data_IF_520585642203
#
_entry.id   IF_520585642203
#
_cell.length_a   1.000
_cell.length_b   1.000
_cell.length_c   1.000
_cell.angle_alpha   90.00
_cell.angle_beta   90.00
_cell.angle_gamma   90.00
#
_symmetry.space_group_name_H-M   'P 1'
#
loop_
_entity.id
_entity.type
_entity.pdbx_description
1 polymer ?
#
# COMPACT_ATOMS: atom_id res chain seq x y z
N UNK A 1 -6.06 22.86 68.40
CA UNK A 1 -5.11 23.45 67.49
C UNK A 1 -4.03 22.06 66.52
N UNK A 2 -4.45 22.24 64.96
CA UNK A 2 -3.95 22.34 64.30
C UNK A 2 -3.18 20.92 63.71
N UNK A 3 -3.81 20.77 62.36
CA UNK A 3 -3.49 20.57 61.06
C UNK A 3 -2.36 21.50 60.47
N UNK A 4 -1.82 20.23 59.67
CA UNK A 4 -1.14 20.25 58.31
C UNK A 4 -0.82 19.11 58.10
N UNK A 5 -0.51 18.89 56.58
CA UNK A 5 -1.26 19.24 55.60
C UNK A 5 -1.11 17.76 54.41
N UNK A 6 -2.36 17.67 53.71
CA UNK A 6 -2.42 17.36 52.43
C UNK A 6 -1.41 17.56 51.71
N UNK A 7 -0.20 16.85 50.99
CA UNK A 7 0.80 17.22 50.40
C UNK A 7 0.15 16.27 49.16
N UNK A 8 -1.04 17.28 48.78
CA UNK A 8 -1.71 17.37 46.97
C UNK A 8 -0.04 17.35 46.04
N UNK A 9 0.53 16.05 45.49
CA UNK A 9 1.16 16.28 44.70
C UNK A 9 0.67 15.81 43.08
N UNK A 10 0.98 16.85 42.32
CA UNK A 10 0.14 17.06 41.20
C UNK A 10 1.07 16.39 39.83
N UNK A 11 0.79 15.16 39.93
CA UNK A 11 1.16 14.87 38.87
C UNK A 11 0.94 14.77 37.59
N UNK A 12 1.35 15.97 36.77
CA UNK A 12 0.86 16.38 35.16
C UNK A 12 0.53 14.92 34.77
N UNK A 13 -0.66 14.91 33.86
CA UNK A 13 -0.98 13.51 33.16
C UNK A 13 -0.24 13.58 32.68
N UNK A 14 0.80 11.80 32.06
CA UNK A 14 1.90 11.38 31.59
C UNK A 14 0.98 10.88 30.59
N UNK A 15 0.33 11.78 29.51
CA UNK A 15 0.19 11.28 28.33
C UNK A 15 1.33 11.55 27.43
N UNK A 16 1.96 11.59 27.63
CA UNK A 16 3.21 11.74 26.25
C UNK A 16 4.66 10.92 26.32
N UNK A 17 4.19 9.90 27.61
CA UNK A 17 5.36 8.48 27.60
C UNK A 17 4.66 7.18 27.91
N UNK A 18 4.76 6.10 27.41
CA UNK A 18 4.57 4.76 27.54
C UNK A 18 5.74 4.07 28.28
N UNK A 19 5.21 3.19 28.99
CA UNK A 19 6.21 2.94 29.75
C UNK A 19 6.27 1.23 29.27
N UNK A 20 8.05 0.97 28.98
CA UNK A 20 8.22 -0.61 28.31
C UNK A 20 9.22 -1.08 29.61
N UNK A 21 8.63 -2.31 30.01
CA UNK A 21 8.97 -3.37 30.80
C UNK A 21 9.96 -4.67 29.80
N UNK A 22 10.97 -4.39 30.69
CA UNK A 22 12.03 -5.15 29.71
C UNK A 22 13.11 -6.14 30.67
N UNK A 23 13.24 -7.77 30.42
CA UNK A 23 13.85 -8.53 31.09
C UNK A 23 14.88 -8.42 30.55
N UNK A 24 16.19 -8.06 31.16
CA UNK A 24 17.58 -8.15 31.16
C UNK A 24 18.11 -9.16 31.68
N UNK A 25 19.19 -10.28 31.59
CA UNK A 25 19.86 -10.95 31.92
C UNK A 25 20.85 -10.07 33.30
N UNK A 26 21.34 -10.77 33.94
CA UNK A 26 22.36 -9.97 35.22
C UNK A 26 23.40 -9.08 34.80
N UNK A 27 24.15 -9.62 33.71
CA UNK A 27 25.17 -9.02 33.02
C UNK A 27 25.04 -7.97 32.42
N UNK A 28 24.26 -8.32 31.26
CA UNK A 28 23.61 -7.23 30.38
C UNK A 28 23.03 -6.27 31.28
N UNK A 29 22.29 -6.11 32.49
CA UNK A 29 21.71 -5.68 33.46
C UNK A 29 23.17 -3.99 33.77
N UNK A 30 23.79 -4.96 34.13
CA UNK A 30 24.78 -4.63 34.67
C UNK A 30 26.15 -3.38 33.99
N UNK A 31 26.45 -3.94 32.84
CA UNK A 31 26.79 -3.49 31.73
C UNK A 31 25.88 -2.37 31.11
N UNK A 32 24.96 -2.18 30.92
CA UNK A 32 23.86 -0.89 30.80
C UNK A 32 24.07 0.00 31.67
N UNK A 33 24.34 -0.78 33.20
CA UNK A 33 24.23 0.51 34.63
C UNK A 33 25.46 1.36 34.21
N UNK A 34 26.61 0.26 34.06
CA UNK A 34 28.11 1.41 33.52
C UNK A 34 28.25 1.95 32.80
N UNK A 35 27.48 2.01 31.33
CA UNK A 35 26.96 2.68 30.65
C UNK A 35 26.45 4.32 30.65
N UNK A 36 25.62 3.49 31.30
CA UNK A 36 24.73 5.07 32.00
C UNK A 36 25.18 6.22 33.00
N UNK A 37 25.73 5.07 33.22
CA UNK A 37 26.65 6.10 34.26
C UNK A 37 28.31 6.86 33.14
N UNK A 38 28.80 5.92 32.79
CA UNK A 38 29.52 7.05 31.51
C UNK A 38 29.40 8.50 30.96
N UNK A 39 27.52 7.88 30.52
CA UNK A 39 26.93 9.27 29.82
C UNK A 39 25.97 9.95 30.59
N UNK A 40 26.45 9.94 32.05
CA UNK A 40 25.83 10.49 33.04
C UNK A 40 24.60 10.79 33.36
N UNK A 41 24.08 10.04 32.81
CA UNK A 41 22.40 9.87 32.33
C UNK A 41 21.88 8.01 33.29
N UNK A 42 20.53 8.40 33.80
CA UNK A 42 19.73 7.14 34.57
C UNK A 42 19.51 6.26 33.66
N UNK A 43 19.64 4.74 33.45
CA UNK A 43 19.72 3.63 33.22
C UNK A 43 18.12 3.44 32.15
N UNK A 44 17.66 4.11 32.28
CA UNK A 44 16.54 4.51 31.40
C UNK A 44 16.37 5.50 30.26
N UNK A 45 16.73 6.30 30.88
CA UNK A 45 17.68 7.47 29.86
C UNK A 45 18.33 6.91 28.76
N UNK A 46 19.29 6.29 29.26
CA UNK A 46 20.99 5.52 28.68
C UNK A 46 19.74 4.28 27.45
N UNK A 47 19.00 3.63 27.88
CA UNK A 47 18.23 2.47 27.10
C UNK A 47 17.08 3.61 26.21
N UNK A 48 16.57 4.62 26.28
CA UNK A 48 15.76 5.26 25.23
C UNK A 48 16.86 5.54 24.29
N UNK A 49 17.94 6.42 24.39
CA UNK A 49 18.60 6.92 23.79
C UNK A 49 19.53 5.30 22.72
N UNK A 50 19.99 4.30 23.21
CA UNK A 50 20.62 3.51 22.31
C UNK A 50 19.79 2.39 21.53
N UNK A 51 18.20 2.55 22.40
CA UNK A 51 17.83 2.55 20.98
C UNK A 51 17.08 3.38 19.73
N UNK A 52 17.00 4.78 20.02
CA UNK A 52 17.19 5.58 18.88
C UNK A 52 18.19 5.28 18.39
N UNK A 53 19.35 5.40 18.28
CA UNK A 53 20.64 5.31 17.77
C UNK A 53 20.21 3.68 17.02
N UNK A 54 20.17 2.75 17.60
CA UNK A 54 19.97 1.54 16.61
C UNK A 54 18.84 1.79 15.47
N UNK A 55 17.59 2.52 16.04
CA UNK A 55 16.76 2.68 15.31
C UNK A 55 17.43 3.49 13.93
N UNK A 56 17.92 4.34 14.21
CA UNK A 56 18.62 5.40 13.58
C UNK A 56 19.71 4.38 12.35
N UNK A 57 20.18 3.18 12.78
CA UNK A 57 21.09 2.43 11.82
C UNK A 57 21.03 1.23 11.02
N UNK A 58 19.39 0.89 11.96
CA UNK A 58 18.64 -0.16 11.26
C UNK A 58 18.16 -0.07 9.97
N UNK A 59 18.33 -0.83 8.73
CA UNK A 59 17.91 -0.20 7.66
C UNK A 59 16.78 -1.24 7.19
N UNK A 60 15.79 -0.48 6.84
CA UNK A 60 14.31 -0.59 6.34
C UNK A 60 14.44 -1.35 5.16
N UNK A 61 15.46 -0.77 3.62
CA UNK A 61 15.69 -1.65 2.33
C UNK A 61 16.20 -0.56 1.84
N UNK A 62 17.25 -1.32 0.99
CA UNK A 62 18.42 -0.75 -0.08
C UNK A 62 17.87 -0.92 -1.75
N UNK A 63 16.31 -1.33 -1.72
CA UNK A 63 15.99 -0.99 -2.93
C UNK A 63 16.47 0.42 -3.76
N UNK A 64 17.10 0.46 -4.79
CA UNK A 64 17.53 2.12 -5.31
C UNK A 64 18.65 2.87 -5.00
N UNK A 65 19.81 2.16 -4.07
CA UNK A 65 20.73 2.70 -3.61
C UNK A 65 20.92 3.87 -2.61
N UNK A 66 19.47 4.26 -2.12
CA UNK A 66 19.54 5.39 -1.26
C UNK A 66 19.26 4.60 0.27
N UNK A 67 19.92 4.97 1.00
CA UNK A 67 20.09 4.01 2.41
C UNK A 67 18.89 4.47 3.52
N UNK A 68 17.48 3.91 3.41
CA UNK A 68 16.28 4.23 4.34
C UNK A 68 16.54 3.40 5.92
N UNK A 69 16.67 4.30 6.77
CA UNK A 69 16.21 3.06 8.02
C UNK A 69 15.19 4.10 8.77
N UNK A 70 14.56 3.14 9.60
CA UNK A 70 13.73 2.99 10.63
C UNK A 70 13.43 4.63 10.81
N UNK A 71 15.02 4.99 11.71
CA UNK A 71 14.59 6.56 12.30
C UNK A 71 14.48 7.49 11.26
N UNK A 72 15.24 7.45 10.33
CA UNK A 72 14.61 8.40 8.48
C UNK A 72 13.30 8.71 8.16
N UNK A 73 12.75 7.27 8.49
CA UNK A 73 11.49 6.81 7.93
C UNK A 73 10.42 6.92 8.83
N UNK A 74 10.47 7.63 10.62
CA UNK A 74 9.74 7.36 11.32
C UNK A 74 8.55 8.75 11.44
N UNK A 75 9.06 9.85 10.88
CA UNK A 75 8.22 10.87 10.66
C UNK A 75 7.36 10.69 10.07
N UNK A 76 7.24 9.93 8.17
CA UNK A 76 6.96 9.57 7.58
C UNK A 76 5.52 8.38 7.80
N UNK A 77 6.29 7.46 8.84
CA UNK A 77 5.14 6.05 8.80
C UNK A 77 4.48 6.60 10.30
N UNK A 78 4.97 7.38 10.91
CA UNK A 78 3.97 7.33 12.38
C UNK A 78 3.28 8.87 11.54
N UNK A 79 1.73 7.96 12.21
CA UNK A 79 0.51 9.10 12.59
C UNK A 79 -0.36 8.85 13.91
N UNK A 80 -1.13 9.70 14.22
CA UNK A 80 -1.99 9.86 15.47
C UNK A 80 -2.88 8.96 15.46
N UNK A 81 -3.33 9.01 14.19
CA UNK A 81 -4.68 8.00 13.83
C UNK A 81 -4.13 6.72 13.50
N UNK A 82 -4.01 5.59 14.28
CA UNK A 82 -4.24 4.38 13.96
C UNK A 82 -4.09 3.33 12.18
N UNK A 83 -5.06 3.86 11.65
CA UNK A 83 -5.94 3.38 10.34
C UNK A 83 -4.53 4.23 9.62
N UNK A 84 -4.44 5.47 9.62
CA UNK A 84 -3.52 6.60 8.99
C UNK A 84 -1.92 5.62 8.74
N UNK A 85 -1.42 5.47 9.85
CA UNK A 85 0.00 4.71 10.68
C UNK A 85 -0.10 3.23 10.01
N UNK A 86 -0.78 2.43 10.17
CA UNK A 86 -0.90 1.13 9.61
C UNK A 86 -1.24 1.09 8.07
N UNK A 87 -1.43 1.77 6.77
CA UNK A 87 -1.64 2.06 5.73
C UNK A 87 -0.46 2.98 5.26
N UNK A 88 -0.10 3.58 5.52
CA UNK A 88 1.22 3.83 5.37
C UNK A 88 2.45 3.01 5.31
N UNK A 89 2.55 2.42 6.31
CA UNK A 89 3.46 1.47 6.94
C UNK A 89 2.94 0.10 5.35
N UNK A 90 1.62 -0.40 4.87
CA UNK A 90 1.55 -1.43 4.11
C UNK A 90 1.16 -0.62 3.09
N UNK A 91 1.68 0.11 2.44
CA UNK A 91 2.06 0.94 1.14
C UNK A 91 3.77 0.79 0.93
N UNK A 92 4.10 1.22 2.01
CA UNK A 92 5.56 1.18 1.89
C UNK A 92 6.05 0.09 2.04
N UNK A 93 6.16 -0.40 3.06
CA UNK A 93 6.74 -1.67 3.36
C UNK A 93 5.50 -2.42 3.97
N UNK A 94 5.09 -3.59 2.62
CA UNK A 94 4.15 -4.44 2.71
C UNK A 94 4.71 -5.89 3.42
N UNK A 95 6.42 -6.02 3.35
CA UNK A 95 6.65 -6.78 4.09
C UNK A 95 7.22 -7.16 5.58
N UNK A 96 6.90 -5.88 6.22
CA UNK A 96 6.80 -5.86 7.38
C UNK A 96 6.00 -5.88 8.38
N UNK A 97 4.49 -6.01 7.54
CA UNK A 97 3.06 -6.41 7.58
C UNK A 97 3.16 -7.53 8.10
N UNK A 98 2.59 -7.96 9.77
CA UNK A 98 2.28 -9.58 10.38
C UNK A 98 1.33 -9.60 9.49
N UNK A 99 0.83 -11.36 9.82
CA UNK A 99 -0.57 -11.76 8.88
C UNK A 99 -1.43 -12.00 9.24
N UNK A 100 -2.06 -11.19 10.81
CA UNK A 100 -3.19 -10.46 10.78
C UNK A 100 -3.02 -8.94 9.83
N UNK A 101 -2.50 -8.49 10.16
CA UNK A 101 -2.15 -6.89 9.36
C UNK A 101 -2.49 -7.32 7.93
N UNK A 102 -1.59 -8.43 7.00
CA UNK A 102 -1.45 -8.56 5.76
C UNK A 102 -3.29 -9.06 5.73
N UNK A 103 -3.83 -9.84 6.43
CA UNK A 103 -5.32 -10.01 5.75
C UNK A 103 -5.96 -8.56 5.98
N UNK A 104 -6.09 -8.04 7.16
CA UNK A 104 -6.79 -6.50 7.12
C UNK A 104 -6.36 -5.50 6.15
N UNK A 105 -4.92 -5.47 5.60
CA UNK A 105 -4.59 -5.12 4.39
C UNK A 105 -5.31 -5.25 3.23
N UNK A 106 -5.66 -6.67 2.94
CA UNK A 106 -5.93 -7.54 1.77
C UNK A 106 -7.69 -7.09 1.50
N UNK A 107 -8.01 -6.58 3.01
CA UNK A 107 -9.58 -6.39 2.93
C UNK A 107 -9.84 -5.04 2.28
N UNK A 108 -8.79 -3.77 3.12
CA UNK A 108 -8.99 -2.74 2.72
C UNK A 108 -8.40 -2.71 1.29
N UNK A 109 -7.57 -3.20 0.28
CA UNK A 109 -7.27 -3.23 -1.03
C UNK A 109 -8.66 -3.83 -2.11
N UNK A 110 -9.42 -4.77 -1.25
CA UNK A 110 -10.60 -5.06 -2.19
C UNK A 110 -11.93 -3.85 -1.96
N UNK A 111 -11.68 -3.06 -1.31
CA UNK A 111 -12.70 -2.28 -0.65
C UNK A 111 -12.53 -0.62 -1.60
N UNK A 112 -13.04 -0.96 -2.66
CA UNK A 112 -13.30 0.14 -4.02
C UNK A 112 -13.75 1.34 -2.77
N UNK A 113 -14.46 1.10 -1.68
CA UNK A 113 -15.02 2.11 -1.04
C UNK A 113 -13.97 3.54 -0.81
N UNK A 114 -13.12 2.58 -0.04
CA UNK A 114 -11.77 3.73 0.36
C UNK A 114 -10.88 4.75 -0.54
N UNK A 115 -10.81 3.88 -1.64
CA UNK A 115 -10.32 4.08 -2.65
C UNK A 115 -11.13 5.53 -3.47
N UNK A 116 -9.86 6.49 -4.47
CA UNK A 116 -10.51 7.19 -5.63
C UNK A 116 -10.18 5.99 -7.00
N UNK A 117 -10.99 6.12 -7.45
CA UNK A 117 -11.56 5.60 -8.97
C UNK A 117 -11.96 5.62 -9.84
N UNK A 118 -12.25 4.94 -11.00
CA UNK A 118 -13.06 5.55 -11.95
C UNK A 118 -13.90 4.88 -12.24
N UNK A 119 -14.64 4.48 -12.95
CA UNK A 119 -15.10 3.04 -13.95
C UNK A 119 -14.22 3.10 -15.52
N UNK A 120 -13.98 2.08 -15.74
CA UNK A 120 -13.25 1.90 -16.47
C UNK A 120 -13.37 1.97 -18.55
N UNK A 121 -14.48 2.37 -18.37
CA UNK A 121 -15.36 2.44 -19.79
C UNK A 121 -15.91 1.11 -20.59
N UNK A 122 -15.32 0.09 -20.06
CA UNK A 122 -15.13 -1.31 -20.68
C UNK A 122 -16.50 -1.83 -20.93
N UNK A 123 -16.83 -3.31 -21.29
CA UNK A 123 -17.66 -3.75 -21.58
C UNK A 123 -18.98 -4.13 -20.47
N UNK A 124 -17.93 -3.68 -18.94
CA UNK A 124 -18.79 -4.08 -17.61
C UNK A 124 -18.53 -3.18 -17.17
N UNK A 125 -17.89 -1.85 -17.64
CA UNK A 125 -17.69 -0.63 -16.65
C UNK A 125 -17.28 -0.98 -15.29
N UNK A 126 -16.73 -1.27 -14.69
CA UNK A 126 -16.63 -1.72 -13.56
C UNK A 126 -15.36 -0.21 -13.27
N UNK A 127 -15.35 -0.02 -11.62
CA UNK A 127 -14.63 0.80 -10.92
C UNK A 127 -13.30 -0.04 -10.75
N UNK A 128 -12.85 0.86 -11.20
CA UNK A 128 -10.82 0.46 -11.15
C UNK A 128 -10.47 1.52 -10.23
N UNK A 129 -9.54 1.15 -9.17
CA UNK A 129 -8.71 2.07 -8.40
C UNK A 129 -7.34 1.68 -8.75
N UNK A 130 -6.43 2.60 -8.07
CA UNK A 130 -4.74 2.46 -7.94
C UNK A 130 -4.36 1.74 -6.56
N UNK A 131 -3.95 0.94 -5.73
CA UNK A 131 -3.34 1.07 -4.67
C UNK A 131 -2.44 1.28 -4.28
N UNK A 132 -2.15 2.98 -4.37
CA UNK A 132 -1.19 3.73 -3.73
C UNK A 132 -1.42 4.68 -2.95
N UNK A 133 -0.78 5.88 -2.50
CA UNK A 133 -0.89 6.98 -1.69
C UNK A 133 -1.94 7.78 -1.83
N UNK A 134 -1.88 8.14 -3.16
CA UNK A 134 -2.64 9.21 -4.02
C UNK A 134 -4.58 8.83 -3.94
N UNK A 135 -4.62 7.54 -4.14
CA UNK A 135 -5.72 7.12 -4.52
C UNK A 135 -6.50 7.06 -3.23
N UNK A 136 -5.89 6.66 -1.90
CA UNK A 136 -6.29 6.08 -0.72
C UNK A 136 -6.70 7.51 0.00
N UNK A 137 -8.20 7.23 0.54
CA UNK A 137 -9.14 8.05 1.17
C UNK A 137 -9.20 8.05 2.19
N UNK A 138 -7.77 8.40 3.29
CA UNK A 138 -7.57 8.77 5.09
C UNK A 138 -9.02 8.71 5.69
N UNK A 139 -9.92 9.85 5.44
CA UNK A 139 -10.79 10.05 6.22
C UNK A 139 -11.85 8.57 5.95
N UNK A 140 -12.18 7.92 4.78
CA UNK A 140 -12.96 7.25 4.87
C UNK A 140 -12.48 5.81 5.60
N UNK A 141 -11.27 5.41 5.35
CA UNK A 141 -10.12 4.92 6.15
C UNK A 141 -10.60 4.55 7.56
N UNK A 142 -10.59 5.58 7.99
CA UNK A 142 -10.94 6.31 9.09
C UNK A 142 -12.28 5.78 9.81
N UNK A 143 -13.16 6.40 9.15
CA UNK A 143 -14.56 6.43 9.43
C UNK A 143 -14.88 4.73 9.60
N UNK A 144 -14.15 3.51 8.38
CA UNK A 144 -14.74 2.31 8.79
C UNK A 144 -13.87 1.25 9.06
N UNK A 145 -12.81 2.08 10.12
CA UNK A 145 -11.40 1.64 10.56
C UNK A 145 -11.36 0.45 11.82
N UNK A 146 -12.49 0.69 12.75
CA UNK A 146 -13.16 -0.61 13.70
C UNK A 146 -13.86 -1.15 12.79
N UNK A 147 -14.19 -1.50 11.68
CA UNK A 147 -15.16 -2.32 11.04
C UNK A 147 -13.91 -3.23 10.20
N UNK A 148 -12.99 -2.93 9.61
CA UNK A 148 -11.71 -3.21 9.07
C UNK A 148 -11.20 -4.58 9.73
N UNK A 149 -10.90 -3.70 11.20
CA UNK A 149 -10.68 -4.26 12.21
C UNK A 149 -11.34 -5.58 12.81
N UNK A 150 -12.44 -5.33 13.10
CA UNK A 150 -13.48 -6.63 13.84
C UNK A 150 -13.66 -7.74 12.64
N UNK A 151 -14.05 -7.17 11.19
CA UNK A 151 -14.13 -8.46 10.15
C UNK A 151 -12.51 -9.19 10.43
N UNK A 152 -10.95 -8.62 9.91
CA UNK A 152 -9.83 -8.90 10.09
C UNK A 152 -9.76 -10.05 11.31
N UNK A 153 -10.14 -9.54 12.67
CA UNK A 153 -9.76 -10.53 14.00
C UNK A 153 -11.05 -11.59 14.25
N UNK A 154 -12.34 -11.70 13.68
CA UNK A 154 -13.45 -12.09 14.08
C UNK A 154 -13.83 -13.08 13.04
N UNK A 155 -13.85 -12.07 11.80
CA UNK A 155 -14.71 -12.69 10.79
C UNK A 155 -15.93 -12.22 10.77
N UNK A 156 -16.40 -11.28 11.75
CA UNK A 156 -17.82 -10.76 11.92
C UNK A 156 -18.03 -9.47 11.76
N UNK A 157 -19.79 -9.26 10.56
CA UNK A 157 -19.30 -7.85 10.50
C UNK A 157 -19.12 -7.50 8.74
N UNK A 158 -18.88 -8.11 8.03
CA UNK A 158 -18.64 -8.29 6.96
C UNK A 158 -19.42 -7.46 5.86
N UNK A 159 -21.35 -7.79 6.70
CA UNK A 159 -22.16 -6.91 5.96
C UNK A 159 -22.06 -5.12 6.26
N UNK A 160 -20.95 -5.01 7.46
CA UNK A 160 -20.92 -3.43 7.84
C UNK A 160 -19.84 -3.10 6.62
N UNK A 161 -18.89 -3.61 6.19
CA UNK A 161 -18.03 -3.00 5.10
C UNK A 161 -18.53 -1.83 4.43
N UNK A 162 -17.67 -1.01 4.00
CA UNK A 162 -18.43 0.15 3.20
C UNK A 162 -18.60 -0.58 1.77
N UNK A 163 -20.04 -0.12 1.57
CA UNK A 163 -20.24 -1.06 -0.13
C UNK A 163 -20.11 0.56 -0.82
N UNK A 164 -19.65 -0.60 -2.46
CA UNK A 164 -19.32 0.38 -3.32
C UNK A 164 -20.12 -0.52 -4.56
N UNK A 165 -20.33 0.24 -5.44
CA UNK A 165 -20.84 -0.42 -6.55
C UNK A 165 -19.90 -0.67 -7.99
N UNK A 166 -19.70 -1.69 -7.96
CA UNK A 166 -18.51 -2.01 -8.66
C UNK A 166 -18.98 -2.21 -10.49
N UNK A 167 -20.04 -2.12 -10.94
CA UNK A 167 -20.55 -1.51 -11.92
C UNK A 167 -20.83 -0.60 -12.01
N UNK A 168 -20.77 0.10 -13.40
CA UNK A 168 -21.49 1.58 -12.72
C UNK A 168 -23.31 1.81 -13.17
N UNK A 169 -23.66 2.15 -12.14
CA UNK A 169 -25.44 2.04 -11.93
C UNK A 169 -25.88 3.21 -12.95
N UNK A 170 -24.83 3.80 -13.62
CA UNK A 170 -26.02 4.84 -14.75
C UNK A 170 -25.17 4.38 -16.01
N UNK A 171 -24.53 3.29 -16.18
CA UNK A 171 -24.56 2.51 -17.20
C UNK A 171 -25.59 2.27 -18.36
N UNK A 172 -25.81 2.89 -19.64
CA UNK A 172 -26.69 2.79 -20.49
C UNK A 172 -26.55 1.04 -20.79
N UNK A 173 -27.74 0.51 -20.36
CA UNK A 173 -27.75 -1.16 -20.44
C UNK A 173 -27.85 -1.25 -21.90
N UNK A 174 -26.49 -2.02 -21.99
CA UNK A 174 -25.61 -2.61 -23.40
C UNK A 174 -26.77 -2.76 -24.21
N UNK A 175 -27.51 -2.25 -25.26
CA UNK A 175 -28.49 -2.49 -25.82
C UNK A 175 -28.02 -3.89 -26.95
N UNK A 176 -28.57 -4.81 -27.49
CA UNK A 176 -28.00 -5.98 -27.68
C UNK A 176 -27.55 -5.43 -29.11
N UNK A 177 -26.67 -5.32 -29.75
CA UNK A 177 -26.57 -4.90 -30.95
C UNK A 177 -26.79 -5.95 -31.71
N UNK A 178 -27.55 -5.44 -32.20
CA UNK A 178 -28.47 -6.16 -33.42
C UNK A 178 -27.87 -6.59 -34.56
N UNK A 179 -27.62 -7.78 -34.42
CA UNK A 179 -27.13 -8.35 -35.58
C UNK A 179 -26.64 -7.59 -37.18
N UNK A 180 -24.91 -7.50 -37.63
CA UNK A 180 -25.30 -7.11 -39.01
C UNK A 180 -26.39 -7.93 -39.94
N UNK A 181 -27.01 -7.40 -40.93
CA UNK A 181 -27.81 -7.57 -41.73
C UNK A 181 -27.27 -8.63 -42.48
N UNK A 182 -27.64 -9.77 -42.78
CA UNK A 182 -26.86 -11.04 -43.43
C UNK A 182 -26.78 -10.51 -44.90
N UNK A 183 -25.33 -10.48 -45.27
CA UNK A 183 -24.99 -10.44 -46.70
C UNK A 183 -25.63 -11.25 -47.10
N UNK A 184 -27.06 -11.16 -48.41
CA UNK A 184 -27.08 -11.90 -49.42
C UNK A 184 -26.00 -12.66 -50.03
N UNK A 185 -26.24 -14.03 -50.89
CA UNK A 185 -25.58 -14.43 -51.53
C UNK A 185 -25.51 -14.01 -53.30
N UNK A 186 -24.49 -14.30 -53.78
CA UNK A 186 -24.70 -14.48 -55.62
C UNK A 186 -24.01 -12.99 -55.75
N UNK A 187 -22.57 -12.92 -56.34
CA UNK A 187 -22.79 -12.62 -57.68
C UNK A 187 -21.52 -13.39 -58.36
N UNK A 188 -21.67 -13.70 -59.10
CA UNK A 188 -20.42 -14.72 -60.43
C UNK A 188 -19.78 -13.64 -60.49
N UNK A 189 -18.21 -13.96 -60.68
CA UNK A 189 -17.37 -13.37 -61.28
C UNK A 189 -16.90 -14.03 -62.71
N UNK A 190 -17.34 -13.45 -63.76
CA UNK A 190 -16.81 -13.66 -65.04
C UNK A 190 -15.24 -14.11 -65.51
N UNK A 191 -14.76 -15.05 -65.87
CA UNK A 191 -13.08 -15.76 -66.25
C UNK A 191 -12.29 -14.84 -66.92
N UNK A 192 -10.79 -15.07 -67.18
CA UNK A 192 -9.68 -13.96 -67.00
C UNK A 192 -9.67 -14.18 -68.25
N UNK A 193 -9.09 -12.95 -69.02
CA UNK A 193 -8.46 -12.17 -70.58
C UNK A 193 -6.75 -12.50 -70.24
N UNK A 194 -6.32 -13.31 -71.33
CA UNK A 194 -5.22 -13.70 -71.40
C UNK A 194 -3.72 -12.41 -71.40
N UNK A 195 -3.21 -12.76 -71.11
CA UNK A 195 -1.65 -11.88 -71.24
C UNK A 195 -1.23 -11.82 -72.31
N UNK A 196 -0.11 -10.91 -73.41
CA UNK A 196 1.12 -10.66 -74.21
C UNK A 196 2.17 -10.16 -73.40
N UNK A 197 2.96 -10.52 -74.15
CA UNK A 197 4.67 -10.91 -73.71
C UNK A 197 5.51 -9.64 -73.31
N UNK A 198 6.50 -9.89 -72.88
CA UNK A 198 7.99 -9.60 -72.65
C UNK A 198 8.88 -8.62 -73.51
N UNK A 199 9.91 -7.88 -72.13
CA UNK A 199 10.91 -7.50 -72.92
C UNK A 199 11.55 -6.55 -72.11
N UNK A 200 12.40 -7.21 -71.00
CA UNK A 200 13.94 -6.81 -71.09
C UNK A 200 14.83 -5.35 -70.92
N UNK A 201 15.86 -5.97 -69.88
CA UNK A 201 16.85 -4.61 -69.23
C UNK A 201 16.56 -4.48 -67.74
N UNK A 202 17.58 -4.50 -66.83
CA UNK A 202 19.07 -4.79 -66.53
C UNK A 202 19.24 -4.10 -65.47
N UNK A 203 21.00 -4.60 -64.91
CA UNK A 203 21.64 -4.24 -63.82
C UNK A 203 20.66 -4.78 -62.25
N UNK A 204 21.26 -5.86 -62.10
CA UNK A 204 22.50 -5.54 -61.11
C UNK A 204 23.23 -5.83 -59.61
N UNK A 205 23.59 -6.74 -58.83
CA UNK A 205 24.83 -6.37 -57.85
C UNK A 205 23.56 -5.24 -56.52
N UNK A 206 23.09 -6.05 -55.63
CA UNK A 206 24.04 -6.31 -54.37
C UNK A 206 23.24 -7.26 -53.60
N UNK A 207 24.06 -8.30 -53.62
CA UNK A 207 23.81 -9.34 -52.33
C UNK A 207 25.18 -8.30 -51.52
N UNK A 208 24.80 -7.91 -49.82
CA UNK A 208 25.62 -7.73 -49.06
C UNK A 208 24.87 -8.38 -47.67
N UNK A 209 25.50 -9.53 -47.14
CA UNK A 209 25.93 -10.20 -45.78
C UNK A 209 25.20 -9.37 -44.24
N UNK A 210 24.47 -9.62 -44.25
CA UNK A 210 23.18 -9.79 -42.68
C UNK A 210 24.28 -11.17 -42.11
N UNK A 211 25.21 -10.95 -40.83
CA UNK A 211 25.63 -11.73 -40.53
C UNK A 211 24.93 -11.37 -39.03
N UNK A 212 24.29 -12.57 -38.62
CA UNK A 212 24.03 -13.35 -37.24
C UNK A 212 24.92 -12.89 -35.75
#
# INVERSE_FOLDING_TARGET
>A
MTEQEVRKGGGGKLSRTETVTVRLDPKLRYLAELAARLHRRTLSSYIEWSIKVALDTEDLDSDGGIRRTIGNEAEFLWDVDDADRFAKLALRYPHLLTHEEQVKWKLIRESGAVWRGRYDGGPLNEFTWSVNEDSLIYPRLREYWATFCAVAESGEGQDKLPTWNRVDPNAPSAVPRSAPPSRSPYRSAPPPRSAPPKLSTGFDDMDDDIPF
#
